data_IF_712696621535
#
_entry.id   IF_712696621535
#
_cell.length_a   1.000
_cell.length_b   1.000
_cell.length_c   1.000
_cell.angle_alpha   90.00
_cell.angle_beta   90.00
_cell.angle_gamma   90.00
#
_symmetry.space_group_name_H-M   'P 1'
#
loop_
_entity.id
_entity.type
_entity.pdbx_description
1 polymer ?
#
# COMPACT_ATOMS: atom_id res chain seq x y z
N UNK A 1 -12.11 7.71 40.48
CA UNK A 1 -10.59 8.20 41.13
C UNK A 1 -9.76 6.21 40.48
N UNK A 2 -10.13 4.86 40.97
CA UNK A 2 -9.89 3.51 40.68
C UNK A 2 -10.19 3.76 38.89
N UNK A 3 -11.49 3.89 38.73
CA UNK A 3 -11.95 3.84 37.02
C UNK A 3 -10.88 5.09 36.42
N UNK A 4 -10.68 5.98 37.16
CA UNK A 4 -10.05 7.06 35.80
C UNK A 4 -8.91 6.51 35.93
N UNK A 5 -7.91 5.99 36.46
CA UNK A 5 -6.27 5.15 36.31
C UNK A 5 -6.94 4.27 35.25
N UNK A 6 -7.91 3.68 35.61
CA UNK A 6 -7.85 2.12 34.31
C UNK A 6 -8.56 2.83 33.06
N UNK A 7 -9.09 3.87 33.07
CA UNK A 7 -9.04 4.38 31.54
C UNK A 7 -8.15 5.00 30.69
N UNK A 8 -7.47 5.75 31.45
CA UNK A 8 -5.76 5.96 31.41
C UNK A 8 -4.87 4.94 31.01
N UNK A 9 -4.74 4.18 31.66
CA UNK A 9 -4.45 2.54 31.59
C UNK A 9 -4.72 2.08 30.15
N UNK A 10 -5.84 1.88 30.17
CA UNK A 10 -6.54 1.47 28.59
C UNK A 10 -6.46 2.34 27.42
N UNK A 11 -6.54 3.35 27.64
CA UNK A 11 -5.88 4.46 26.49
C UNK A 11 -4.62 4.31 26.12
N UNK A 12 -3.41 4.71 27.10
CA UNK A 12 -2.69 4.50 26.51
C UNK A 12 -1.93 3.52 26.23
N UNK A 13 -2.43 1.76 26.78
CA UNK A 13 -2.20 0.70 26.30
C UNK A 13 -2.61 0.49 24.75
N UNK A 14 -3.65 0.99 24.60
CA UNK A 14 -4.25 0.80 23.26
C UNK A 14 -3.46 1.87 22.25
N UNK A 15 -3.03 3.10 22.64
CA UNK A 15 -2.12 3.73 21.90
C UNK A 15 -0.54 3.15 21.61
N UNK A 16 -0.19 2.33 22.15
CA UNK A 16 1.07 1.64 22.55
C UNK A 16 0.91 0.29 21.23
N UNK A 17 -0.21 -0.21 21.65
CA UNK A 17 -0.82 -1.45 20.59
C UNK A 17 -1.07 -0.62 19.40
N UNK A 18 -1.12 0.70 18.96
CA UNK A 18 -1.36 1.00 17.88
C UNK A 18 -0.25 1.31 17.08
N UNK A 19 1.05 1.64 17.60
CA UNK A 19 2.10 2.22 17.49
C UNK A 19 3.19 0.95 16.92
N UNK A 20 3.10 -0.36 17.80
CA UNK A 20 3.70 -1.35 17.24
C UNK A 20 2.71 -2.09 15.66
N UNK A 21 0.96 -1.91 15.90
CA UNK A 21 0.84 -3.26 14.78
C UNK A 21 0.73 -2.10 13.70
N UNK A 22 1.02 -1.03 13.42
CA UNK A 22 0.54 0.40 12.91
C UNK A 22 -0.61 -0.01 12.25
N UNK A 23 -1.88 -0.08 12.81
CA UNK A 23 -3.04 -0.69 12.29
C UNK A 23 -4.05 0.77 12.42
N UNK A 24 -3.89 1.81 13.03
CA UNK A 24 -4.98 2.76 12.88
C UNK A 24 -6.29 2.71 13.57
N UNK A 25 -6.16 1.15 14.13
CA UNK A 25 -7.56 0.81 14.81
C UNK A 25 -7.69 0.70 16.43
N UNK A 26 -6.32 1.28 17.03
CA UNK A 26 -6.60 1.05 18.43
C UNK A 26 -6.87 2.73 18.94
N UNK A 27 -6.13 3.26 18.30
CA UNK A 27 -6.59 4.66 18.39
C UNK A 27 -7.62 5.27 18.60
N UNK A 28 -8.50 4.60 18.15
CA UNK A 28 -9.74 5.00 17.91
C UNK A 28 -10.54 4.83 20.06
N UNK A 29 -10.07 3.93 20.28
CA UNK A 29 -10.16 2.95 21.60
C UNK A 29 -9.38 4.18 22.79
N UNK A 30 -8.51 4.32 22.18
CA UNK A 30 -7.97 5.79 22.76
C UNK A 30 -9.15 7.38 23.23
N UNK A 31 -9.33 7.44 22.14
CA UNK A 31 -10.85 8.54 22.20
C UNK A 31 -11.73 7.77 22.97
N UNK A 32 -12.95 6.62 22.79
CA UNK A 32 -13.58 6.14 23.25
C UNK A 32 -13.16 6.26 24.77
N UNK A 33 -11.73 5.66 25.30
CA UNK A 33 -11.26 5.91 26.64
C UNK A 33 -11.49 6.98 27.17
N UNK A 34 -10.92 8.37 26.69
CA UNK A 34 -11.42 9.62 26.77
C UNK A 34 -12.48 10.25 27.51
N UNK A 35 -13.60 9.66 26.48
CA UNK A 35 -14.91 10.33 26.55
C UNK A 35 -15.07 8.94 27.53
N UNK A 36 -14.77 8.08 28.07
CA UNK A 36 -15.17 7.04 29.33
C UNK A 36 -14.84 7.77 30.76
N UNK A 37 -13.77 8.97 30.34
CA UNK A 37 -13.26 9.48 31.48
C UNK A 37 -14.09 10.81 31.81
N UNK A 38 -14.42 11.46 30.61
CA UNK A 38 -15.53 12.55 30.73
C UNK A 38 -16.47 12.16 31.31
N UNK A 39 -17.13 11.03 30.79
CA UNK A 39 -18.77 10.67 31.75
C UNK A 39 -18.30 9.94 33.33
N UNK A 40 -17.04 9.64 34.04
CA UNK A 40 -16.77 9.35 35.08
C UNK A 40 -16.66 11.32 35.76
N UNK A 41 -15.98 11.83 35.22
CA UNK A 41 -16.01 13.28 35.38
C UNK A 41 -17.46 14.07 35.70
N UNK A 42 -18.30 13.57 35.24
CA UNK A 42 -19.82 13.88 35.30
C UNK A 42 -20.45 12.91 36.29
N UNK A 43 -20.03 12.12 36.54
CA UNK A 43 -20.61 11.37 38.31
C UNK A 43 -21.01 10.05 37.54
N UNK A 44 -21.27 9.58 35.92
CA UNK A 44 -21.70 8.27 35.70
C UNK A 44 -21.09 7.09 36.52
N UNK A 45 -22.10 6.29 36.40
CA UNK A 45 -21.77 4.88 36.64
C UNK A 45 -20.87 4.13 36.25
N UNK A 46 -19.63 3.47 36.18
CA UNK A 46 -19.11 2.39 36.22
C UNK A 46 -19.98 1.59 34.41
N UNK A 47 -21.15 1.24 34.24
CA UNK A 47 -21.95 0.32 33.29
C UNK A 47 -21.86 1.56 32.42
N UNK A 48 -22.22 3.11 32.34
CA UNK A 48 -22.70 4.29 31.20
C UNK A 48 -21.24 4.69 30.82
N UNK A 49 -20.11 4.64 31.53
CA UNK A 49 -18.99 4.74 31.20
C UNK A 49 -18.47 3.78 30.27
N UNK A 50 -19.05 2.55 30.55
CA UNK A 50 -18.27 1.02 29.28
C UNK A 50 -19.25 1.50 28.55
N UNK A 51 -20.74 1.59 28.31
CA UNK A 51 -20.74 1.90 27.30
C UNK A 51 -20.60 2.97 26.47
N UNK A 52 -20.35 3.95 26.51
CA UNK A 52 -20.41 5.04 25.87
C UNK A 52 -18.31 5.12 25.56
N UNK A 53 -17.68 4.26 26.00
CA UNK A 53 -16.42 3.51 25.52
C UNK A 53 -17.04 2.99 24.51
N UNK A 54 -17.84 1.62 24.22
CA UNK A 54 -18.06 0.83 23.56
C UNK A 54 -19.04 1.43 22.67
N UNK A 55 -19.83 2.49 22.39
CA UNK A 55 -20.42 3.22 21.36
C UNK A 55 -19.29 4.17 20.49
N UNK A 56 -18.92 4.78 21.58
CA UNK A 56 -17.97 5.92 20.56
C UNK A 56 -16.80 5.22 20.10
N UNK A 57 -15.84 3.73 20.24
CA UNK A 57 -15.23 3.62 19.53
C UNK A 57 -15.79 2.81 18.37
N UNK A 58 -16.77 1.92 19.10
CA UNK A 58 -17.54 1.52 17.45
C UNK A 58 -17.99 2.41 16.24
N UNK A 59 -18.45 3.59 16.71
CA UNK A 59 -18.63 4.51 16.06
C UNK A 59 -17.58 4.91 14.91
N UNK A 60 -16.56 5.62 15.85
CA UNK A 60 -15.12 6.12 15.05
C UNK A 60 -14.87 5.14 14.24
N UNK A 61 -14.68 3.81 14.48
CA UNK A 61 -14.43 2.79 13.51
C UNK A 61 -15.06 2.62 12.82
N UNK A 62 -16.04 2.04 12.83
CA UNK A 62 -17.11 2.23 11.30
C UNK A 62 -17.19 3.65 10.81
N UNK A 63 -17.01 4.64 10.83
CA UNK A 63 -16.77 6.11 10.03
C UNK A 63 -15.32 5.89 9.74
N UNK A 64 -14.00 5.88 10.18
CA UNK A 64 -13.02 5.98 9.99
C UNK A 64 -12.10 4.87 9.59
N UNK A 65 -12.69 3.64 9.45
CA UNK A 65 -11.90 2.72 8.97
C UNK A 65 -12.00 2.75 7.27
N UNK A 66 -13.00 3.24 6.76
CA UNK A 66 -13.29 3.16 5.25
C UNK A 66 -12.74 4.21 5.12
N UNK A 67 -12.48 5.30 5.54
CA UNK A 67 -11.73 6.37 5.09
C UNK A 67 -10.04 5.91 5.05
N UNK A 68 -9.52 5.44 6.21
CA UNK A 68 -8.46 5.07 6.27
C UNK A 68 -8.10 4.10 5.35
N UNK A 69 -8.84 2.74 5.06
CA UNK A 69 -8.48 2.23 3.79
C UNK A 69 -8.50 2.22 2.67
N UNK A 70 -9.38 3.62 2.47
CA UNK A 70 -9.47 4.42 1.21
C UNK A 70 -8.18 5.18 1.01
N UNK A 71 -7.44 5.66 2.15
CA UNK A 71 -6.54 6.25 1.80
C UNK A 71 -5.03 5.66 1.74
N UNK A 72 -5.26 4.42 2.72
CA UNK A 72 -3.90 3.59 2.28
C UNK A 72 -3.96 2.90 1.07
N UNK A 73 -5.40 2.54 0.71
CA UNK A 73 -4.96 2.13 -1.15
C UNK A 73 -4.28 3.49 -2.08
N UNK A 74 -4.80 4.45 -1.18
CA UNK A 74 -4.41 5.74 -2.55
C UNK A 74 -3.06 5.92 -2.38
N UNK A 75 -2.20 6.08 -0.98
CA UNK A 75 -0.87 5.72 -0.29
C UNK A 75 0.10 4.63 -0.90
N UNK A 76 -0.43 3.38 -1.60
CA UNK A 76 -0.11 2.54 -2.17
C UNK A 76 -0.40 3.28 -3.48
N UNK A 77 0.07 4.17 -4.13
CA UNK A 77 0.43 4.37 -5.65
C UNK A 77 0.79 3.10 -6.27
N UNK A 78 -0.24 2.54 -7.16
CA UNK A 78 0.79 1.25 -8.09
C UNK A 78 2.23 1.80 -8.25
N UNK A 79 2.97 0.92 -7.59
CA UNK A 79 4.45 0.77 -7.78
C UNK A 79 4.50 1.25 -9.34
N UNK A 80 5.06 2.22 -9.73
CA UNK A 80 4.23 2.29 -11.19
C UNK A 80 5.55 1.02 -12.18
N UNK A 81 4.66 0.05 -12.48
CA UNK A 81 5.15 -1.18 -12.75
C UNK A 81 6.06 -0.56 -13.80
N UNK A 82 7.57 -1.16 -13.71
CA UNK A 82 8.76 -0.53 -14.44
C UNK A 82 7.89 -1.04 -15.79
N UNK A 83 7.42 -1.96 -16.13
CA UNK A 83 6.65 -1.91 -17.61
C UNK A 83 6.45 -0.99 -17.90
N UNK A 84 5.44 0.10 -17.66
CA UNK A 84 5.14 1.44 -18.34
C UNK A 84 6.46 2.01 -18.45
N UNK A 85 8.03 2.01 -18.78
CA UNK A 85 8.81 3.40 -18.36
C UNK A 85 9.72 2.95 -20.07
N UNK A 86 9.49 1.29 -20.56
CA UNK A 86 10.65 0.96 -21.84
C UNK A 86 9.17 0.99 -22.97
N UNK A 87 7.97 1.08 -22.48
CA UNK A 87 6.94 0.99 -23.86
C UNK A 87 7.15 2.27 -24.29
N UNK A 88 7.48 2.54 -25.74
CA UNK A 88 7.45 3.14 -26.64
C UNK A 88 8.81 3.84 -26.80
N UNK A 89 9.46 2.83 -26.33
CA UNK A 89 11.62 3.30 -26.41
C UNK A 89 11.61 2.38 -27.69
N UNK A 90 12.64 3.27 -28.94
CA UNK A 90 13.22 2.84 -29.98
C UNK A 90 14.73 2.58 -29.59
N UNK A 91 15.06 1.14 -29.80
CA UNK A 91 16.62 0.59 -29.44
C UNK A 91 16.79 0.20 -30.59
N UNK A 92 17.83 0.81 -30.41
CA UNK A 92 19.16 0.11 -31.56
C UNK A 92 19.89 -1.44 -31.14
N UNK A 93 19.57 -2.35 -31.83
CA UNK A 93 19.76 -3.87 -31.32
C UNK A 93 21.60 -3.77 -31.77
N UNK A 94 22.56 -3.82 -30.40
CA UNK A 94 23.89 -4.43 -30.98
C UNK A 94 23.70 -5.89 -30.64
N UNK A 95 24.95 -6.45 -31.06
CA UNK A 95 25.65 -7.92 -31.01
C UNK A 95 25.46 -8.08 -30.10
N UNK A 96 25.75 -7.60 -28.81
CA UNK A 96 26.32 -7.72 -27.85
C UNK A 96 24.85 -8.11 -26.86
N UNK A 97 23.89 -7.08 -27.15
CA UNK A 97 23.00 -7.04 -26.71
C UNK A 97 21.46 -8.19 -27.04
N UNK A 98 22.29 -9.18 -27.83
CA UNK A 98 20.96 -10.81 -28.46
C UNK A 98 21.85 -11.66 -27.62
N UNK A 99 20.44 -12.61 -26.86
CA UNK A 99 21.43 -13.55 -26.31
C UNK A 99 19.31 -14.49 -26.39
N UNK A 100 19.85 -15.77 -26.37
CA UNK A 100 18.32 -16.48 -26.84
C UNK A 100 17.08 -15.66 -26.87
N UNK A 101 17.42 -14.94 -28.04
CA UNK A 101 16.04 -14.79 -28.31
C UNK A 101 15.55 -12.93 -27.49
N UNK A 102 16.87 -12.39 -26.71
CA UNK A 102 16.00 -11.42 -25.99
C UNK A 102 17.03 -10.64 -26.14
N UNK A 103 16.64 -9.35 -25.51
CA UNK A 103 17.43 -8.28 -26.03
C UNK A 103 17.64 -7.45 -24.68
N UNK A 104 18.96 -6.76 -23.96
CA UNK A 104 19.42 -6.13 -23.29
C UNK A 104 18.93 -4.98 -23.06
N UNK A 105 18.01 -4.09 -21.91
CA UNK A 105 18.08 -3.03 -21.72
C UNK A 105 18.00 -2.28 -20.52
N UNK A 106 18.10 -1.34 -20.52
CA UNK A 106 19.14 -0.68 -19.27
C UNK A 106 19.83 -2.00 -18.28
N UNK A 107 21.04 -2.46 -19.20
CA UNK A 107 21.58 -3.50 -18.48
C UNK A 107 20.76 -4.85 -17.89
N UNK A 108 19.75 -5.11 -18.24
CA UNK A 108 18.80 -5.71 -18.29
C UNK A 108 18.21 -6.78 -19.54
N UNK A 109 18.57 -8.25 -19.54
CA UNK A 109 18.11 -8.91 -20.30
C UNK A 109 16.88 -9.46 -20.31
N UNK A 110 15.75 -8.68 -21.04
CA UNK A 110 14.26 -9.27 -21.55
C UNK A 110 14.31 -10.04 -22.23
N UNK A 111 13.15 -11.58 -22.48
CA UNK A 111 13.00 -12.20 -23.36
C UNK A 111 11.97 -11.24 -24.48
N UNK A 112 12.02 -11.77 -25.74
CA UNK A 112 10.92 -11.37 -26.83
C UNK A 112 9.97 -12.00 -27.24
N UNK A 113 9.06 -11.66 -27.12
CA UNK A 113 7.77 -12.54 -26.73
C UNK A 113 7.82 -13.39 -28.62
N UNK A 114 7.83 -12.77 -29.34
CA UNK A 114 7.85 -12.94 -30.71
C UNK A 114 9.41 -13.45 -31.25
N UNK A 115 9.11 -14.78 -31.64
CA UNK A 115 10.07 -15.63 -31.86
C UNK A 115 10.56 -15.31 -33.79
N UNK A 116 9.99 -14.62 -33.97
CA UNK A 116 9.86 -14.41 -35.67
C UNK A 116 10.81 -13.21 -35.77
N UNK A 117 11.45 -12.66 -35.25
CA UNK A 117 12.37 -11.61 -35.51
C UNK A 117 13.47 -12.13 -35.05
N UNK A 118 14.36 -11.95 -36.01
CA UNK A 118 15.68 -12.38 -36.02
C UNK A 118 16.08 -11.00 -35.93
N UNK A 119 16.40 -10.78 -34.91
CA UNK A 119 17.64 -9.76 -34.24
C UNK A 119 18.60 -9.51 -34.47
N UNK A 120 19.10 -8.41 -35.59
CA UNK A 120 20.33 -8.41 -35.91
C UNK A 120 21.15 -6.97 -35.50
N UNK A 121 22.16 -7.21 -35.57
CA UNK A 121 23.54 -5.73 -35.25
C UNK A 121 22.28 -4.88 -36.25
N UNK A 122 22.27 -3.23 -35.72
CA UNK A 122 21.88 -2.14 -36.50
C UNK A 122 20.42 -2.14 -36.39
N UNK A 123 19.74 -3.06 -35.82
CA UNK A 123 17.95 -3.14 -36.33
C UNK A 123 17.73 -2.02 -35.27
N UNK A 124 16.79 -1.38 -35.77
CA UNK A 124 16.10 -0.61 -34.76
C UNK A 124 14.42 -1.67 -34.64
N UNK A 125 14.13 -1.46 -33.07
CA UNK A 125 13.10 -2.13 -32.58
C UNK A 125 12.18 -1.00 -31.98
N UNK A 126 10.84 -1.01 -32.17
CA UNK A 126 9.91 -0.38 -30.73
C UNK A 126 9.87 -1.42 -30.02
N UNK A 127 9.40 -1.03 -28.10
CA UNK A 127 8.52 -1.75 -27.41
C UNK A 127 7.54 -1.36 -27.84
N UNK A 128 6.39 -1.95 -27.90
CA UNK A 128 4.70 -1.55 -28.01
C UNK A 128 4.29 -2.00 -26.80
N UNK A 129 4.84 -2.64 -25.67
CA UNK A 129 4.30 -3.72 -24.59
C UNK A 129 4.87 -4.70 -24.39
N UNK A 130 4.74 -4.75 -22.67
CA UNK A 130 5.25 -5.82 -21.99
C UNK A 130 3.98 -6.25 -21.45
N UNK A 131 4.49 -8.14 -21.51
CA UNK A 131 3.41 -9.50 -20.94
C UNK A 131 4.13 -10.23 -20.12
N UNK A 132 4.33 -9.95 -18.80
CA UNK A 132 5.04 -10.37 -17.74
C UNK A 132 6.48 -10.06 -18.01
N UNK A 133 7.59 -11.28 -18.15
CA UNK A 133 8.99 -11.07 -18.54
C UNK A 133 9.45 -11.05 -19.90
N UNK A 134 8.50 -10.66 -20.73
CA UNK A 134 8.07 -10.36 -22.28
C UNK A 134 8.28 -9.13 -22.96
N UNK A 135 9.12 -8.66 -23.73
CA UNK A 135 8.44 -7.58 -24.32
C UNK A 135 8.00 -7.88 -26.02
N UNK A 136 7.14 -6.93 -25.95
CA UNK A 136 6.55 -7.13 -27.04
C UNK A 136 7.05 -5.97 -28.37
N UNK A 137 7.47 -6.35 -29.34
CA UNK A 137 8.42 -5.27 -29.95
C UNK A 137 7.76 -5.49 -31.18
N UNK A 138 8.33 -4.50 -32.38
CA UNK A 138 8.05 -4.47 -33.62
C UNK A 138 9.27 -3.55 -33.98
N UNK A 139 10.24 -3.92 -35.41
CA UNK A 139 10.92 -4.00 -36.20
C UNK A 139 10.70 -2.50 -36.60
N UNK A 140 11.15 -1.56 -36.94
CA UNK A 140 11.03 0.09 -37.72
C UNK A 140 12.26 -0.22 -38.35
#
# INVERSE_FOLDING_TARGET
MFELILWIVIGLAALIIDMVTSAFLFIWFTIGAIAAIAAEILGYSFVVQLIVFAVVSIVLVIVCYPLVKRKIKQSVKPTPVREKTYVGREIVVDEEMVKNNGIKVDGIYWKVKDSEYVLKKGDRIKILGMEGNKFDIKKV
#
